data_IF_764444156745
#
_entry.id   IF_764444156745
#
_cell.length_a   1.000
_cell.length_b   1.000
_cell.length_c   1.000
_cell.angle_alpha   90.00
_cell.angle_beta   90.00
_cell.angle_gamma   90.00
#
_symmetry.space_group_name_H-M   'P 1'
#
loop_
_entity.id
_entity.type
_entity.pdbx_description
1 polymer ?
#
# COMPACT_ATOMS: atom_id res chain seq x y z
N UNK A 1 -0.08 -21.72 15.29
CA UNK A 1 1.46 -21.78 15.22
C UNK A 1 2.23 -20.54 16.41
N UNK A 2 3.06 -21.00 17.20
CA UNK A 2 3.25 -19.96 18.69
C UNK A 2 3.35 -18.44 18.25
N UNK A 3 4.14 -18.09 17.18
CA UNK A 3 4.39 -16.80 16.79
C UNK A 3 3.36 -16.06 16.10
N UNK A 4 2.56 -14.75 17.04
CA UNK A 4 1.83 -13.96 16.76
C UNK A 4 0.39 -14.90 17.36
N UNK A 5 0.30 -15.25 18.07
CA UNK A 5 -0.52 -16.41 18.47
C UNK A 5 -1.41 -15.40 19.50
N UNK A 6 -0.82 -14.46 20.21
CA UNK A 6 -0.79 -13.11 21.17
C UNK A 6 -2.20 -12.31 20.32
N UNK A 7 -1.99 -12.03 18.95
CA UNK A 7 -3.03 -11.50 17.99
C UNK A 7 -4.82 -11.74 18.22
N UNK A 8 -4.80 -12.88 18.32
CA UNK A 8 -6.08 -13.96 18.54
C UNK A 8 -6.31 -13.43 19.99
N UNK A 9 -6.21 -12.78 20.90
CA UNK A 9 -6.58 -12.06 22.20
C UNK A 9 -7.27 -10.50 21.87
N UNK A 10 -6.88 -9.96 20.57
CA UNK A 10 -7.63 -8.51 20.71
C UNK A 10 -9.11 -8.88 20.09
N UNK A 11 -9.69 -7.24 20.23
CA UNK A 11 -11.09 -7.76 19.33
C UNK A 11 -11.21 -7.22 17.92
N UNK A 12 -11.92 -7.79 17.17
CA UNK A 12 -12.18 -7.67 15.87
C UNK A 12 -11.96 -5.75 15.70
N UNK A 13 -12.81 -5.01 16.47
CA UNK A 13 -12.63 -3.39 16.05
C UNK A 13 -10.83 -2.83 16.39
N UNK A 14 -9.87 -4.02 17.01
CA UNK A 14 -8.75 -3.58 17.04
C UNK A 14 -8.19 -3.78 15.23
N UNK A 15 -8.68 -4.49 14.90
CA UNK A 15 -8.50 -4.88 13.62
C UNK A 15 -8.78 -3.58 12.58
N UNK A 16 -10.25 -3.35 12.61
CA UNK A 16 -10.78 -2.27 11.91
C UNK A 16 -10.22 -1.21 12.29
N UNK A 17 -9.40 -0.74 13.25
CA UNK A 17 -8.87 0.87 13.42
C UNK A 17 -7.49 0.53 13.05
N UNK A 18 -6.26 -0.39 13.11
CA UNK A 18 -5.34 -0.78 12.02
C UNK A 18 -5.64 -0.39 10.36
N UNK A 19 -6.79 -1.09 10.04
CA UNK A 19 -6.86 -1.21 8.71
C UNK A 19 -7.48 0.59 8.41
N UNK A 20 -8.44 1.15 9.29
CA UNK A 20 -8.86 2.37 8.98
C UNK A 20 -7.37 3.70 8.96
N UNK A 21 -6.59 3.58 10.21
CA UNK A 21 -5.28 3.89 10.21
C UNK A 21 -4.54 3.97 9.11
N UNK A 22 -4.67 2.62 8.15
CA UNK A 22 -3.57 2.27 7.16
C UNK A 22 -4.09 2.94 5.87
N UNK A 23 -5.67 2.53 5.90
CA UNK A 23 -6.77 3.60 4.94
C UNK A 23 -5.99 5.26 4.81
N UNK A 24 -6.38 5.90 6.08
CA UNK A 24 -5.90 7.35 6.18
C UNK A 24 -4.71 7.93 5.75
N UNK A 25 -3.48 7.02 6.13
CA UNK A 25 -2.22 7.34 6.14
C UNK A 25 -2.32 6.83 3.96
N UNK A 26 -2.42 5.71 3.38
CA UNK A 26 -2.28 5.34 2.30
C UNK A 26 -3.19 6.57 1.33
N UNK A 27 -4.46 6.97 1.89
CA UNK A 27 -4.93 8.22 0.72
C UNK A 27 -4.05 9.73 0.97
N UNK A 28 -3.78 9.87 2.19
CA UNK A 28 -2.59 11.11 2.37
C UNK A 28 -1.74 10.99 1.19
N UNK A 29 -1.22 9.72 1.80
CA UNK A 29 0.10 9.96 0.33
C UNK A 29 -0.21 9.73 -1.15
N UNK A 30 -1.12 9.25 -0.98
CA UNK A 30 -1.75 9.21 -2.45
C UNK A 30 -2.11 10.79 -3.09
N UNK A 31 -2.57 11.33 -2.16
CA UNK A 31 -2.73 12.42 -2.59
C UNK A 31 -1.78 13.59 -3.19
N UNK A 32 -0.79 13.01 -1.65
CA UNK A 32 0.58 14.06 -1.58
C UNK A 32 1.35 13.30 -2.98
N UNK A 33 1.29 12.57 -3.55
CA UNK A 33 2.12 11.82 -4.47
C UNK A 33 1.70 12.67 -5.75
N UNK A 34 0.38 12.60 -6.43
CA UNK A 34 -0.96 13.02 -6.85
C UNK A 34 -0.43 14.46 -7.74
N UNK A 35 -0.48 15.40 -6.15
CA UNK A 35 0.21 16.76 -6.12
C UNK A 35 1.29 16.91 -6.67
N UNK A 36 2.52 16.01 -6.52
CA UNK A 36 3.74 16.42 -7.08
C UNK A 36 4.08 15.45 -8.12
N UNK A 37 3.13 15.07 -9.45
CA UNK A 37 3.01 14.34 -10.01
C UNK A 37 4.09 12.83 -10.56
N UNK A 38 4.20 12.56 -8.79
CA UNK A 38 4.82 11.32 -9.12
C UNK A 38 3.74 10.05 -9.29
N UNK A 39 3.23 9.78 -10.48
CA UNK A 39 2.27 8.94 -10.47
C UNK A 39 2.12 7.75 -10.33
N UNK A 40 3.41 7.09 -10.36
CA UNK A 40 3.36 5.58 -9.80
C UNK A 40 3.10 5.69 -8.55
N UNK A 41 3.81 6.01 -7.32
CA UNK A 41 3.78 6.42 -6.06
C UNK A 41 2.40 6.49 -5.76
N UNK A 42 1.70 7.73 -6.61
CA UNK A 42 0.25 7.70 -6.41
C UNK A 42 -0.90 6.54 -6.76
N UNK A 43 -0.81 5.78 -7.67
CA UNK A 43 -1.30 5.02 -7.90
C UNK A 43 -1.26 4.02 -7.08
N UNK A 44 0.06 3.44 -6.61
CA UNK A 44 0.69 2.78 -5.41
C UNK A 44 -0.18 2.64 -4.04
N UNK A 45 -0.12 3.90 -3.38
CA UNK A 45 -0.64 4.40 -2.53
C UNK A 45 -2.66 3.92 -2.57
N UNK A 46 -3.22 4.73 -3.68
CA UNK A 46 -4.31 4.61 -3.87
C UNK A 46 -4.53 3.21 -3.80
N UNK A 47 -3.90 1.78 -4.68
CA UNK A 47 -4.49 0.99 -4.50
C UNK A 47 -3.99 0.23 -2.98
N UNK A 48 -3.09 0.21 -1.94
CA UNK A 48 -2.77 0.15 -0.59
C UNK A 48 -4.23 0.79 -0.10
N UNK A 49 -4.80 1.39 -0.06
CA UNK A 49 -5.47 2.52 0.60
C UNK A 49 -6.68 1.87 -0.20
N UNK A 50 -7.37 1.31 -1.33
CA UNK A 50 -8.75 0.46 -1.34
C UNK A 50 -7.97 -0.98 -0.59
N UNK A 51 -6.85 -1.37 -1.11
CA UNK A 51 -6.60 -2.72 -0.01
C UNK A 51 -7.30 -2.40 1.36
N UNK A 52 -6.99 -1.85 2.03
CA UNK A 52 -7.50 -1.08 3.36
C UNK A 52 -9.15 -1.38 3.60
N UNK A 53 -9.70 -1.23 2.30
CA UNK A 53 -11.23 -0.85 2.34
C UNK A 53 -11.51 -2.72 2.37
N UNK A 54 -10.86 -3.31 1.68
CA UNK A 54 -11.35 -4.85 1.62
C UNK A 54 -10.85 -5.54 3.05
N UNK A 55 -9.67 -5.05 3.48
CA UNK A 55 -9.66 -5.82 4.94
C UNK A 55 -10.56 -5.32 5.95
N UNK A 56 -11.14 -4.16 5.79
CA UNK A 56 -12.18 -4.11 6.56
C UNK A 56 -13.18 -4.59 6.43
N UNK A 57 -14.11 -4.69 5.62
CA UNK A 57 -14.98 -5.52 4.70
C UNK A 57 -14.61 -7.51 4.99
N UNK A 58 -13.50 -7.56 5.24
CA UNK A 58 -13.16 -9.12 5.76
C UNK A 58 -13.06 -8.85 7.28
N UNK A 59 -12.53 -7.95 7.89
CA UNK A 59 -12.47 -8.29 9.71
C UNK A 59 -13.93 -7.91 10.35
N UNK A 60 -15.08 -7.08 9.45
CA UNK A 60 -16.67 -7.25 9.49
C UNK A 60 -17.20 -8.26 9.33
N UNK A 61 -17.41 -9.51 8.43
CA UNK A 61 -17.68 -10.68 8.11
C UNK A 61 -18.75 -10.38 7.14
N UNK A 62 -18.56 -9.43 6.55
CA UNK A 62 -19.20 -8.66 5.27
C UNK A 62 -19.44 -10.00 4.56
N UNK A 63 -20.45 -11.13 4.62
CA UNK A 63 -20.34 -12.44 4.24
C UNK A 63 -20.90 -11.96 2.40
N UNK A 64 -21.34 -10.61 1.55
CA UNK A 64 -21.57 -10.48 0.15
C UNK A 64 -20.49 -10.08 -0.61
N UNK A 65 -19.15 -9.53 0.32
CA UNK A 65 -18.07 -9.57 -0.50
C UNK A 65 -16.70 -10.70 -0.25
N UNK A 66 -17.35 -12.08 -1.24
CA UNK A 66 -16.22 -12.77 -1.28
C UNK A 66 -15.12 -12.65 -1.99
N UNK A 67 -14.46 -13.24 -1.29
CA UNK A 67 -12.84 -13.19 -1.14
C UNK A 67 -12.10 -11.94 -0.96
N UNK A 68 -12.76 -10.90 -0.23
CA UNK A 68 -12.24 -9.84 0.36
C UNK A 68 -10.63 -9.93 0.64
N UNK A 69 -10.39 -10.71 1.29
CA UNK A 69 -9.19 -11.15 1.70
C UNK A 69 -8.22 -10.98 1.05
N UNK A 70 -8.17 -11.94 -0.35
CA UNK A 70 -7.44 -12.43 -1.69
C UNK A 70 -7.59 -11.37 -2.30
N UNK A 71 -8.21 -10.29 -2.40
CA UNK A 71 -8.68 -9.12 -3.35
C UNK A 71 -7.57 -8.27 -2.79
N UNK A 72 -7.74 -7.59 -1.60
CA UNK A 72 -6.99 -6.77 -0.69
C UNK A 72 -5.25 -7.38 -0.75
N UNK A 73 -5.16 -8.58 -0.85
CA UNK A 73 -3.86 -9.21 -0.84
C UNK A 73 -3.60 -8.62 -2.49
N UNK A 74 -4.24 -9.12 -3.20
CA UNK A 74 -3.26 -8.45 -4.96
C UNK A 74 -3.19 -7.00 -4.92
N UNK A 75 -4.24 -6.58 -4.33
CA UNK A 75 -4.11 -4.64 -4.69
C UNK A 75 -2.87 -4.42 -3.57
N UNK A 76 -2.60 -5.08 -2.38
CA UNK A 76 -1.32 -4.70 -1.85
C UNK A 76 0.16 -5.25 -2.25
N UNK A 77 0.18 -6.55 -3.33
CA UNK A 77 1.35 -6.77 -4.04
C UNK A 77 1.29 -5.61 -5.55
N UNK A 78 0.29 -5.11 -5.65
CA UNK A 78 0.47 -4.01 -7.10
C UNK A 78 0.74 -2.74 -6.64
N UNK A 79 0.24 -2.49 -5.19
CA UNK A 79 0.79 -1.57 -4.43
C UNK A 79 2.15 -1.19 -4.27
N UNK A 80 2.83 -2.53 -3.48
CA UNK A 80 4.12 -2.42 -3.33
C UNK A 80 5.28 -2.41 -4.28
N UNK A 81 4.45 -3.24 -5.87
CA UNK A 81 5.24 -2.98 -6.82
C UNK A 81 5.54 -1.40 -7.80
N UNK A 82 4.05 -0.64 -7.49
CA UNK A 82 3.97 0.84 -8.24
C UNK A 82 4.60 1.55 -7.17
N UNK A 83 4.53 1.03 -5.52
CA UNK A 83 5.94 2.50 -4.51
C UNK A 83 7.10 1.56 -5.42
N UNK A 84 7.55 0.94 -5.26
CA UNK A 84 8.84 0.10 -5.49
C UNK A 84 9.42 1.40 -6.54
N UNK A 85 8.79 0.88 -7.56
CA UNK A 85 9.19 1.18 -8.87
C UNK A 85 9.33 2.99 -8.67
N UNK A 86 8.29 3.52 -8.43
CA UNK A 86 7.95 5.00 -8.09
C UNK A 86 9.36 5.48 -7.41
N UNK A 87 9.98 4.49 -6.29
CA UNK A 87 10.88 5.51 -5.86
C UNK A 87 12.24 5.20 -5.89
N UNK A 88 12.68 3.84 -6.97
CA UNK A 88 14.01 3.43 -7.65
C UNK A 88 14.15 4.18 -8.67
N UNK A 89 12.69 4.23 -9.84
CA UNK A 89 13.60 4.29 -11.02
C UNK A 89 13.68 6.06 -10.79
N UNK A 90 13.38 6.96 -10.38
CA UNK A 90 14.08 8.72 -10.03
C UNK A 90 15.96 8.34 -9.75
N UNK A 91 16.12 7.65 -8.84
CA UNK A 91 17.48 7.07 -8.50
C UNK A 91 18.44 6.38 -9.18
N UNK A 92 17.82 5.36 -9.91
CA UNK A 92 18.61 5.17 -10.88
C UNK A 92 19.02 6.30 -12.11
N UNK A 93 17.98 6.88 -12.87
CA UNK A 93 18.01 7.95 -13.63
C UNK A 93 18.99 9.37 -13.40
N UNK A 94 19.01 9.38 -12.15
CA UNK A 94 20.02 10.61 -11.67
C UNK A 94 21.52 9.83 -11.49
N UNK A 95 21.71 8.44 -10.99
CA UNK A 95 23.05 7.85 -10.74
C UNK A 95 23.53 7.74 -12.21
N UNK A 96 22.66 7.09 -13.95
CA UNK A 96 22.92 7.68 -14.96
C UNK A 96 23.55 8.64 -15.32
N UNK A 97 22.52 9.58 -15.17
CA UNK A 97 23.11 11.18 -15.79
C UNK A 97 24.18 11.41 -14.63
N UNK A 98 24.33 11.35 -13.56
CA UNK A 98 25.99 11.57 -13.19
C UNK A 98 27.05 10.74 -14.06
N UNK A 99 26.79 10.03 -14.20
CA UNK A 99 27.97 8.69 -15.29
C UNK A 99 28.21 9.03 -16.25
N UNK A 100 27.42 10.15 -17.04
CA UNK A 100 27.38 10.22 -18.45
C UNK A 100 27.91 11.54 -18.48
N UNK A 101 27.96 12.53 -17.56
CA UNK A 101 28.56 13.92 -17.27
C UNK A 101 29.55 13.32 -16.63
N UNK A 102 30.33 12.53 -16.23
CA UNK A 102 31.65 12.44 -16.39
C UNK A 102 32.88 11.59 -17.13
N UNK A 103 31.80 11.05 -17.81
CA UNK A 103 32.53 10.82 -19.22
C UNK A 103 33.09 11.70 -20.55
N UNK A 104 32.14 12.74 -20.12
CA UNK A 104 31.96 14.16 -20.99
C UNK A 104 33.43 15.08 -20.78
#
# INVERSE_FOLDING_TARGET
MPFGSFLNAFPPAFFLVVHLSAFVIGAYFASRAFATNARPLGWGFTLFAIAELFYMTYHLDWTVFPFAHTIAEVLDLVAFILVFVGAVQPVLARGRASAAHARA
#
